data_IF_776360780114
#
_entry.id   IF_776360780114
#
_cell.length_a   1.000
_cell.length_b   1.000
_cell.length_c   1.000
_cell.angle_alpha   90.00
_cell.angle_beta   90.00
_cell.angle_gamma   90.00
#
_symmetry.space_group_name_H-M   'P 1'
#
loop_
_entity.id
_entity.type
_entity.pdbx_description
1 polymer ?
#
# COMPACT_ATOMS: atom_id res chain seq x y z
N UNK A 1 -24.55 15.36 2.05
CA UNK A 1 -23.56 14.92 1.07
C UNK A 1 -22.35 14.67 1.42
N UNK A 2 -21.20 13.90 1.96
CA UNK A 2 -20.07 13.55 2.20
C UNK A 2 -19.44 14.32 0.54
N UNK A 3 -18.66 15.78 0.56
CA UNK A 3 -17.64 15.25 -0.77
C UNK A 3 -16.48 14.81 -0.40
N UNK A 4 -16.77 13.27 -0.79
CA UNK A 4 -15.45 12.68 -0.69
C UNK A 4 -14.06 13.35 -1.38
N UNK A 5 -14.63 14.00 -2.40
CA UNK A 5 -13.75 14.72 -3.74
C UNK A 5 -12.33 15.12 -2.18
N UNK A 6 -12.55 16.16 -1.50
CA UNK A 6 -11.76 16.48 -0.87
C UNK A 6 -11.13 15.73 0.07
N UNK A 7 -11.31 14.32 0.36
CA UNK A 7 -10.41 13.62 1.19
C UNK A 7 -9.74 12.79 0.53
N UNK A 8 -9.08 13.04 -0.46
CA UNK A 8 -8.31 12.10 -1.41
C UNK A 8 -7.64 10.48 -0.58
N UNK A 9 -7.08 10.88 0.68
CA UNK A 9 -6.09 9.80 1.27
C UNK A 9 -7.52 9.44 2.18
N UNK A 10 -8.91 9.31 2.02
CA UNK A 10 -9.87 8.54 2.52
C UNK A 10 -9.86 7.29 1.75
N UNK A 11 -9.66 6.20 2.42
CA UNK A 11 -9.79 4.77 1.53
C UNK A 11 -10.88 3.88 2.74
N UNK A 12 -12.06 3.97 3.01
CA UNK A 12 -13.45 3.38 3.44
C UNK A 12 -13.13 2.19 3.77
N UNK A 13 -12.90 1.01 4.39
CA UNK A 13 -13.03 -0.29 4.42
C UNK A 13 -14.60 -0.64 4.81
N UNK A 14 -15.29 0.14 5.31
CA UNK A 14 -16.65 -0.03 5.58
C UNK A 14 -17.43 1.14 5.23
N UNK A 15 -18.40 0.79 4.92
CA UNK A 15 -19.87 1.29 4.36
C UNK A 15 -19.93 3.07 5.06
N UNK A 16 -20.24 3.93 4.36
CA UNK A 16 -19.95 5.10 4.61
C UNK A 16 -21.18 5.50 5.70
N UNK A 17 -21.50 6.50 6.60
CA UNK A 17 -22.48 6.91 6.92
C UNK A 17 -23.80 7.16 6.51
N UNK A 18 -24.90 6.83 6.80
CA UNK A 18 -25.76 6.57 5.68
C UNK A 18 -27.17 7.74 6.30
N UNK A 19 -27.21 8.26 7.59
CA UNK A 19 -27.94 9.10 7.60
C UNK A 19 -27.71 10.91 7.76
N UNK A 20 -28.12 11.75 8.03
CA UNK A 20 -27.37 13.24 7.30
C UNK A 20 -26.85 13.28 8.81
N UNK A 21 -27.55 13.49 9.67
CA UNK A 21 -26.77 13.66 11.47
C UNK A 21 -25.40 12.85 10.88
N UNK A 22 -25.25 11.58 10.85
CA UNK A 22 -23.59 10.94 11.00
C UNK A 22 -22.82 11.18 9.90
N UNK A 23 -23.31 11.90 8.64
CA UNK A 23 -22.87 12.31 7.75
C UNK A 23 -22.01 13.70 8.37
N UNK A 24 -22.61 14.34 8.87
CA UNK A 24 -22.23 15.91 9.00
C UNK A 24 -21.06 15.24 10.13
N UNK A 25 -21.86 14.67 11.73
CA UNK A 25 -20.53 14.17 12.53
C UNK A 25 -19.53 13.47 11.61
N UNK A 26 -19.56 13.02 10.90
CA UNK A 26 -18.38 12.15 10.09
C UNK A 26 -17.60 12.90 9.63
N UNK A 27 -18.08 14.33 9.14
CA UNK A 27 -17.35 15.25 8.64
C UNK A 27 -16.38 15.88 9.19
N UNK A 28 -17.07 16.21 10.74
CA UNK A 28 -16.36 17.00 11.69
C UNK A 28 -15.24 16.37 12.35
N UNK A 29 -15.11 14.61 12.34
CA UNK A 29 -13.92 14.06 12.69
C UNK A 29 -12.94 14.17 11.85
N UNK A 30 -13.56 14.20 10.50
CA UNK A 30 -12.91 14.05 9.43
C UNK A 30 -11.67 15.66 9.05
N UNK A 31 -12.41 16.61 9.49
CA UNK A 31 -11.67 18.23 9.91
C UNK A 31 -10.53 17.80 10.89
N UNK A 32 -11.26 17.65 12.08
CA UNK A 32 -10.47 17.45 13.10
C UNK A 32 -8.85 16.41 13.16
N UNK A 33 -9.24 15.35 12.42
CA UNK A 33 -8.06 14.57 12.13
C UNK A 33 -6.94 15.08 11.58
N UNK A 34 -7.52 15.78 10.27
CA UNK A 34 -6.43 16.41 9.44
C UNK A 34 -5.88 17.87 10.28
N UNK A 35 -6.45 18.02 11.00
CA UNK A 35 -5.61 18.95 11.88
C UNK A 35 -4.71 18.96 12.96
N UNK A 36 -5.37 17.31 13.50
CA UNK A 36 -4.11 16.68 14.69
C UNK A 36 -3.09 16.11 13.91
N UNK A 37 -3.13 15.08 12.64
CA UNK A 37 -2.33 14.18 11.92
C UNK A 37 -1.89 14.70 10.71
N UNK A 38 -0.41 14.84 10.79
CA UNK A 38 0.02 15.02 9.18
C UNK A 38 0.11 13.71 7.90
N UNK A 39 0.49 12.77 8.52
CA UNK A 39 0.30 11.32 8.20
C UNK A 39 -0.72 10.95 7.46
N UNK A 40 -0.87 10.91 6.13
CA UNK A 40 -1.97 10.21 5.69
C UNK A 40 -2.38 9.20 5.67
N UNK A 41 -1.56 7.70 5.80
CA UNK A 41 -1.99 6.54 6.51
C UNK A 41 -2.49 6.60 7.71
N UNK A 42 -1.52 7.32 8.89
CA UNK A 42 -2.50 7.53 10.46
C UNK A 42 -3.71 8.56 10.05
N UNK A 43 -4.11 9.70 8.84
CA UNK A 43 -5.74 10.13 9.08
C UNK A 43 -6.81 8.80 8.24
N UNK A 44 -6.20 7.92 7.31
CA UNK A 44 -6.42 6.77 7.04
C UNK A 44 -7.26 5.81 8.14
N UNK A 45 -6.35 6.08 9.50
CA UNK A 45 -6.29 4.64 10.22
C UNK A 45 -8.07 5.30 11.23
N UNK A 46 -7.54 6.45 11.46
CA UNK A 46 -8.46 7.22 12.99
C UNK A 46 -9.98 7.52 11.99
N UNK A 47 -9.84 7.43 10.68
CA UNK A 47 -11.58 7.75 9.73
C UNK A 47 -11.55 6.48 9.86
N UNK A 48 -11.27 5.32 9.74
CA UNK A 48 -11.42 3.87 9.81
C UNK A 48 -11.65 3.46 10.83
N UNK A 49 -10.90 3.76 12.05
CA UNK A 49 -11.67 3.20 13.41
C UNK A 49 -12.73 4.07 13.69
N UNK A 50 -13.16 4.89 13.38
CA UNK A 50 -14.45 5.88 13.71
C UNK A 50 -15.28 5.23 13.32
N UNK A 51 -15.12 4.77 11.73
CA UNK A 51 -16.45 4.24 10.83
C UNK A 51 -16.57 2.54 11.53
N UNK A 52 -15.63 2.39 12.29
CA UNK A 52 -15.50 0.87 12.97
C UNK A 52 -16.41 1.24 14.61
N UNK A 53 -15.97 1.64 14.97
CA UNK A 53 -16.94 2.37 16.22
C UNK A 53 -18.70 2.46 15.50
N UNK A 54 -18.66 3.28 14.67
CA UNK A 54 -20.01 3.64 13.88
C UNK A 54 -20.74 2.12 13.79
N UNK A 55 -19.92 1.32 12.84
CA UNK A 55 -20.65 0.25 12.82
C UNK A 55 -21.29 -0.63 14.45
N UNK A 56 -19.98 -0.69 15.14
CA UNK A 56 -20.74 -1.47 16.61
C UNK A 56 -21.50 -0.76 17.02
N UNK A 57 -21.62 0.25 17.08
CA UNK A 57 -22.35 1.01 17.89
C UNK A 57 -24.29 0.63 17.58
N UNK A 58 -24.31 1.22 15.81
CA UNK A 58 -25.62 0.13 15.14
C UNK A 58 -25.54 -1.30 15.37
N UNK A 59 -24.95 -2.22 14.97
CA UNK A 59 -24.73 -3.75 15.89
C UNK A 59 -25.63 -3.42 16.93
N UNK A 60 -25.29 -2.97 18.09
CA UNK A 60 -25.87 -3.10 19.56
C UNK A 60 -27.20 -1.74 19.92
N UNK A 61 -27.48 -1.26 18.70
CA UNK A 61 -28.74 -0.62 18.34
C UNK A 61 -28.49 0.98 19.29
N UNK A 62 -27.16 1.37 19.29
CA UNK A 62 -26.63 2.39 20.04
C UNK A 62 -26.58 3.27 19.33
N UNK A 63 -26.72 5.12 19.27
CA UNK A 63 -26.48 6.00 18.23
C UNK A 63 -24.71 6.03 19.02
N UNK A 64 -24.02 6.76 17.82
CA UNK A 64 -22.66 7.46 18.15
C UNK A 64 -22.54 8.98 17.90
N UNK A 65 -22.43 9.43 19.06
CA UNK A 65 -21.92 10.57 18.73
C UNK A 65 -21.16 11.44 19.69
N UNK A 66 -20.30 12.24 19.21
CA UNK A 66 -19.28 12.73 20.26
C UNK A 66 -19.65 14.26 20.52
N UNK A 67 -20.18 14.26 21.19
CA UNK A 67 -20.12 15.71 21.99
C UNK A 67 -18.81 16.33 22.60
N UNK A 68 -18.83 17.70 22.27
CA UNK A 68 -17.81 18.78 22.46
C UNK A 68 -16.33 18.81 21.53
N UNK A 69 -15.06 18.60 22.63
CA UNK A 69 -13.94 19.11 21.40
C UNK A 69 -13.48 17.64 21.23
N UNK A 70 -13.73 17.46 19.87
CA UNK A 70 -13.37 16.16 18.96
C UNK A 70 -11.71 16.14 19.31
N UNK A 71 -11.04 17.25 19.16
CA UNK A 71 -9.65 17.06 19.52
C UNK A 71 -9.00 16.16 20.70
N UNK A 72 -9.85 16.17 21.53
CA UNK A 72 -9.61 16.03 22.58
C UNK A 72 -9.97 14.14 23.04
N UNK A 73 -11.04 14.01 22.35
CA UNK A 73 -11.79 12.44 21.39
C UNK A 73 -10.43 11.75 20.51
N UNK A 74 -10.28 12.42 19.76
CA UNK A 74 -8.87 12.01 18.54
C UNK A 74 -7.72 11.37 19.77
N UNK A 75 -7.66 12.40 20.44
CA UNK A 75 -6.27 12.26 21.43
C UNK A 75 -6.65 11.18 22.98
N UNK A 76 -8.05 10.42 22.95
CA UNK A 76 -8.42 10.34 24.33
C UNK A 76 -8.38 8.66 23.62
N UNK A 77 -9.24 8.49 22.16
CA UNK A 77 -8.47 7.11 20.88
C UNK A 77 -7.56 6.53 21.43
N UNK A 78 -6.20 7.30 21.02
CA UNK A 78 -4.97 7.16 20.93
C UNK A 78 -4.62 6.48 22.42
N UNK A 79 -5.22 6.42 23.27
CA UNK A 79 -4.68 6.06 24.76
C UNK A 79 -5.19 4.43 24.93
N UNK A 80 -6.54 4.47 24.44
CA UNK A 80 -7.67 2.89 24.75
C UNK A 80 -6.97 2.23 23.92
N UNK A 81 -7.47 0.94 24.29
CA UNK A 81 -7.11 -0.51 24.18
C UNK A 81 -7.76 -0.57 22.78
N UNK A 82 -8.70 -0.44 22.27
CA UNK A 82 -9.42 -0.72 21.77
C UNK A 82 -9.14 -0.03 20.24
N UNK A 83 -8.59 1.13 20.31
CA UNK A 83 -7.52 1.91 19.27
C UNK A 83 -6.17 0.97 19.21
N UNK A 84 -5.76 0.54 20.17
CA UNK A 84 -4.80 0.18 20.28
C UNK A 84 -3.98 -1.31 18.92
N UNK A 85 -5.18 -2.13 19.46
CA UNK A 85 -5.56 -3.60 18.75
C UNK A 85 -5.81 -3.05 17.69
N UNK A 86 -7.14 -2.40 17.08
CA UNK A 86 -7.43 -2.12 16.07
C UNK A 86 -6.08 -1.48 15.01
N UNK A 87 -5.29 -0.27 15.77
CA UNK A 87 -4.21 0.49 14.84
C UNK A 87 -3.39 -0.78 14.86
N UNK A 88 -2.70 -2.37 15.45
CA UNK A 88 -2.31 -3.26 15.17
C UNK A 88 -2.60 -3.98 14.18
N UNK A 89 -3.47 -4.23 14.08
CA UNK A 89 -4.28 -4.87 12.60
C UNK A 89 -3.98 -4.42 11.72
N UNK A 90 -4.80 -3.07 11.67
CA UNK A 90 -4.58 -2.11 10.24
C UNK A 90 -3.34 -2.45 9.96
N UNK A 91 -2.39 -2.44 11.19
CA UNK A 91 -0.73 -1.45 10.24
C UNK A 91 -0.07 -3.24 9.87
N UNK A 92 -0.63 -4.44 10.32
CA UNK A 92 -0.20 -5.43 9.86
C UNK A 92 -0.65 -6.18 8.66
N UNK A 93 -2.43 -5.65 8.61
CA UNK A 93 -3.17 -6.03 7.09
C UNK A 93 -1.96 -5.23 5.91
N UNK A 94 -1.84 -3.54 6.67
CA UNK A 94 -1.15 -3.16 5.34
C UNK A 94 0.46 -3.34 5.28
N UNK A 95 1.18 -3.64 6.02
CA UNK A 95 2.23 -4.49 5.91
C UNK A 95 1.91 -5.80 5.33
N UNK A 96 1.42 -6.52 5.26
CA UNK A 96 1.15 -7.91 4.67
C UNK A 96 0.56 -7.67 2.97
N UNK A 97 0.01 -6.39 3.03
CA UNK A 97 -0.37 -5.86 1.35
C UNK A 97 1.03 -5.44 0.74
N UNK A 98 1.61 -4.62 1.69
CA UNK A 98 3.42 -3.94 1.05
C UNK A 98 3.93 -6.11 0.53
N UNK A 99 4.21 -6.70 1.50
CA UNK A 99 5.07 -7.56 1.46
C UNK A 99 4.66 -8.64 0.22
N UNK A 100 3.37 -8.93 -0.11
CA UNK A 100 2.67 -9.64 -0.78
C UNK A 100 2.79 -9.14 -2.43
N UNK A 101 2.82 -7.39 -2.76
CA UNK A 101 3.03 -6.32 -3.30
C UNK A 101 4.10 -7.03 -4.13
N UNK A 102 5.30 -6.61 -3.07
CA UNK A 102 6.75 -6.83 -3.42
C UNK A 102 7.32 -8.41 -4.11
N UNK A 103 6.46 -9.03 -3.48
CA UNK A 103 6.81 -10.57 -3.53
C UNK A 103 6.55 -10.71 -5.48
N UNK A 104 4.91 -10.30 -5.67
CA UNK A 104 4.56 -10.57 -7.09
C UNK A 104 5.62 -9.44 -8.15
N UNK A 105 6.22 -8.03 -7.63
CA UNK A 105 6.63 -7.16 -8.38
C UNK A 105 8.06 -8.18 -8.47
N UNK A 106 8.56 -8.92 -7.54
CA UNK A 106 9.97 -9.57 -8.38
C UNK A 106 9.72 -10.92 -9.03
N UNK A 107 9.00 -11.69 -9.02
CA UNK A 107 8.38 -12.90 -9.92
C UNK A 107 8.49 -11.75 -11.19
N UNK A 108 7.29 -11.11 -11.20
CA UNK A 108 6.78 -10.80 -12.82
C UNK A 108 8.30 -9.99 -13.27
N UNK A 109 8.92 -8.81 -12.43
CA UNK A 109 9.73 -8.36 -12.86
C UNK A 109 11.16 -9.21 -13.92
N UNK A 110 11.03 -10.20 -12.68
CA UNK A 110 11.94 -11.40 -13.29
C UNK A 110 11.34 -11.86 -14.76
N UNK A 111 9.78 -12.40 -14.66
CA UNK A 111 9.40 -13.11 -16.07
C UNK A 111 9.59 -11.45 -17.25
N UNK A 112 9.72 -10.64 -17.16
CA UNK A 112 9.76 -9.44 -17.72
C UNK A 112 11.01 -9.21 -18.37
N UNK A 113 12.08 -9.62 -17.25
CA UNK A 113 13.49 -9.59 -17.94
C UNK A 113 13.75 -10.67 -18.85
N UNK A 114 13.25 -12.15 -18.85
CA UNK A 114 13.57 -13.17 -19.16
C UNK A 114 13.15 -12.86 -20.72
N UNK A 115 11.68 -12.27 -20.73
CA UNK A 115 10.94 -12.02 -22.03
C UNK A 115 11.71 -10.67 -22.60
N UNK A 116 12.19 -9.81 -22.46
CA UNK A 116 13.29 -9.01 -22.90
C UNK A 116 14.33 -9.52 -23.43
N UNK A 117 14.96 -10.35 -22.50
CA UNK A 117 16.38 -10.95 -22.86
C UNK A 117 15.96 -12.33 -24.08
N UNK A 118 15.17 -12.78 -24.12
CA UNK A 118 14.77 -13.54 -25.31
C UNK A 118 14.49 -13.00 -26.32
N UNK A 119 13.56 -11.80 -26.33
CA UNK A 119 13.25 -10.77 -27.48
C UNK A 119 14.88 -10.50 -28.13
N UNK A 120 15.68 -9.98 -27.18
CA UNK A 120 17.06 -9.73 -27.86
C UNK A 120 17.80 -10.24 -28.06
N UNK A 121 18.06 -12.00 -27.77
CA UNK A 121 18.64 -12.71 -27.93
C UNK A 121 18.14 -13.42 -29.55
N UNK A 122 17.01 -13.54 -29.61
CA UNK A 122 15.79 -14.64 -30.79
C UNK A 122 15.87 -16.07 -30.07
N UNK A 123 16.27 -15.89 -28.98
CA UNK A 123 16.06 -17.45 -28.55
C UNK A 123 14.92 -17.52 -27.69
N UNK A 124 13.76 -17.44 -27.94
CA UNK A 124 12.49 -18.28 -27.17
C UNK A 124 12.30 -19.66 -26.84
N UNK A 125 11.93 -19.10 -25.16
CA UNK A 125 11.97 -20.62 -24.46
C UNK A 125 10.87 -21.67 -25.12
N UNK A 126 9.83 -21.19 -25.87
CA UNK A 126 8.74 -22.40 -26.69
C UNK A 126 8.59 -21.51 -28.06
N UNK A 127 8.05 -20.67 -27.66
CA UNK A 127 8.18 -19.42 -29.45
C UNK A 127 8.07 -18.02 -29.09
N UNK A 128 7.62 -17.21 -30.13
CA UNK A 128 7.11 -15.78 -29.49
C UNK A 128 6.17 -15.64 -29.41
N UNK A 129 5.08 -16.69 -29.61
CA UNK A 129 3.52 -15.79 -28.95
C UNK A 129 3.82 -16.30 -27.47
N UNK A 130 3.57 -17.85 -27.25
CA UNK A 130 3.54 -17.98 -26.04
C UNK A 130 4.11 -17.25 -24.83
N UNK A 131 5.72 -17.09 -25.21
CA UNK A 131 6.87 -16.07 -24.24
C UNK A 131 6.12 -14.12 -24.68
N UNK A 132 5.59 -13.96 -24.96
CA UNK A 132 4.45 -13.12 -25.53
C UNK A 132 3.57 -12.44 -24.43
N UNK A 133 2.60 -13.47 -24.91
CA UNK A 133 1.47 -13.92 -23.63
C UNK A 133 1.89 -13.63 -22.52
N UNK A 134 3.19 -14.47 -22.17
CA UNK A 134 3.30 -14.31 -20.60
C UNK A 134 3.55 -13.26 -20.45
N UNK A 135 4.84 -12.34 -21.02
CA UNK A 135 5.46 -11.90 -20.78
C UNK A 135 4.37 -10.23 -20.88
N UNK A 136 3.72 -10.61 -21.39
CA UNK A 136 2.17 -9.34 -21.73
C UNK A 136 1.10 -9.47 -20.11
N UNK A 137 1.15 -10.57 -19.43
CA UNK A 137 0.40 -10.97 -18.19
C UNK A 137 1.20 -10.34 -17.45
N UNK A 138 2.81 -10.32 -17.51
CA UNK A 138 3.50 -10.30 -15.98
C UNK A 138 3.85 -8.84 -16.08
N UNK A 139 3.58 -8.13 -17.12
CA UNK A 139 3.48 -6.56 -17.50
C UNK A 139 2.27 -6.09 -16.49
N UNK A 140 1.31 -6.50 -16.67
CA UNK A 140 -0.03 -6.09 -16.21
C UNK A 140 0.24 -6.34 -14.91
N UNK A 141 0.51 -7.54 -14.23
CA UNK A 141 0.68 -7.86 -12.50
C UNK A 141 1.37 -6.97 -12.25
N UNK A 142 2.58 -6.84 -12.80
CA UNK A 142 4.12 -6.02 -12.32
C UNK A 142 2.89 -4.46 -12.00
N UNK A 143 2.67 -3.90 -13.22
CA UNK A 143 1.77 -2.40 -12.88
C UNK A 143 0.95 -2.04 -12.30
N UNK A 144 -0.24 -3.54 -11.84
CA UNK A 144 -0.86 -3.42 -10.78
C UNK A 144 -0.36 -3.03 -9.35
N UNK A 145 1.06 -4.32 -9.26
CA UNK A 145 1.18 -4.42 -7.94
C UNK A 145 2.23 -3.59 -7.38
N UNK A 146 3.17 -2.43 -8.26
CA UNK A 146 3.73 -1.31 -8.61
C UNK A 146 2.81 0.10 -8.28
N UNK A 147 1.47 0.16 -8.99
CA UNK A 147 0.68 0.74 -8.47
C UNK A 147 0.29 1.14 -7.02
N UNK A 148 -0.32 -0.07 -6.56
CA UNK A 148 -0.78 -0.66 -4.98
C UNK A 148 0.72 -0.54 -4.02
N UNK A 149 1.57 -1.16 -4.04
CA UNK A 149 2.99 -0.61 -3.44
C UNK A 149 3.26 0.93 -3.35
N UNK A 150 3.22 1.69 -4.15
CA UNK A 150 3.51 3.63 -4.15
C UNK A 150 2.01 3.78 -3.71
N UNK A 151 0.85 3.33 -3.89
CA UNK A 151 -0.20 3.94 -3.18
C UNK A 151 -0.10 3.69 -1.44
N UNK A 152 0.57 3.01 -1.52
CA UNK A 152 0.51 2.28 0.30
C UNK A 152 1.48 3.31 1.09
N UNK A 153 2.56 3.33 0.38
CA UNK A 153 3.83 3.71 0.92
C UNK A 153 3.69 5.31 0.79
N UNK A 154 2.92 6.05 -0.39
CA UNK A 154 2.41 6.95 -0.17
C UNK A 154 1.64 7.93 0.78
N UNK A 155 1.21 6.95 1.84
CA UNK A 155 -0.08 6.58 2.87
C UNK A 155 0.84 7.17 3.86
N UNK A 156 2.38 6.71 4.07
CA UNK A 156 3.10 6.64 5.57
C UNK A 156 4.41 7.50 5.05
N UNK A 157 5.04 7.49 3.92
CA UNK A 157 6.09 8.23 3.77
C UNK A 157 6.47 8.68 2.14
N UNK A 158 7.79 8.94 2.09
CA UNK A 158 7.72 9.72 0.56
C UNK A 158 8.26 8.91 -0.72
N UNK A 159 7.60 9.18 -1.37
CA UNK A 159 7.35 7.23 -2.44
C UNK A 159 8.95 7.15 -3.59
N UNK A 160 9.57 8.46 -3.67
CA UNK A 160 10.90 8.86 -4.04
C UNK A 160 12.34 7.73 -4.34
N UNK A 161 12.25 7.49 -2.60
CA UNK A 161 13.31 6.70 -2.55
C UNK A 161 13.18 5.16 -2.63
N UNK A 162 11.72 4.92 -2.58
CA UNK A 162 10.89 2.95 -2.96
C UNK A 162 11.06 3.24 -4.56
N UNK A 163 10.80 4.06 -4.78
CA UNK A 163 11.07 4.29 -6.83
C UNK A 163 12.21 4.24 -7.35
N UNK A 164 13.41 5.24 -6.57
CA UNK A 164 15.06 4.64 -7.19
C UNK A 164 15.16 3.51 -7.25
N UNK A 165 14.92 2.66 -5.82
CA UNK A 165 15.63 1.34 -5.43
C UNK A 165 15.26 0.93 -6.54
N UNK A 166 13.45 1.04 -6.88
CA UNK A 166 13.01 -0.32 -7.86
C UNK A 166 13.55 0.02 -9.36
N UNK A 167 13.85 1.57 -9.71
CA UNK A 167 14.58 1.65 -10.39
C UNK A 167 16.05 1.04 -10.63
N UNK A 168 16.60 1.64 -9.88
CA UNK A 168 17.84 1.09 -9.86
C UNK A 168 18.50 -0.57 -9.69
N UNK A 169 17.77 -1.00 -9.15
CA UNK A 169 17.71 -2.92 -9.18
C UNK A 169 17.10 -3.20 -10.53
N UNK A 170 16.17 -3.04 -11.22
CA UNK A 170 15.77 -3.04 -12.34
C UNK A 170 16.88 -2.83 -13.46
N UNK A 171 17.37 -1.58 -13.71
CA UNK A 171 18.72 -1.30 -14.48
C UNK A 171 19.97 -2.02 -14.16
N UNK A 172 20.06 -2.33 -12.37
CA UNK A 172 21.33 -3.05 -12.21
C UNK A 172 21.05 -4.71 -13.21
N UNK A 173 19.43 -4.89 -12.99
CA UNK A 173 19.21 -6.54 -13.75
C UNK A 173 20.46 -6.64 -15.25
N UNK A 174 18.99 -5.34 -16.09
CA UNK A 174 19.63 -5.44 -17.45
C UNK A 174 21.24 -5.17 -17.45
N UNK A 175 21.62 -4.23 -17.11
CA UNK A 175 23.28 -4.30 -17.19
C UNK A 175 24.20 -5.60 -17.18
N UNK A 176 23.39 -6.53 -15.60
CA UNK A 176 24.22 -7.74 -15.47
C UNK A 176 23.86 -8.79 -16.39
N UNK A 177 22.47 -8.58 -16.91
CA UNK A 177 22.16 -9.46 -18.28
C UNK A 177 22.76 -8.66 -19.61
N UNK A 178 23.31 -7.91 -19.51
CA UNK A 178 24.15 -7.58 -20.84
C UNK A 178 26.05 -8.27 -20.73
N UNK A 179 26.43 -8.57 -19.42
CA UNK A 179 27.63 -8.12 -19.07
C UNK A 179 27.60 -10.03 -19.28
N UNK A 180 26.91 -10.61 -18.26
CA UNK A 180 27.04 -12.07 -18.04
C UNK A 180 26.96 -12.74 -18.86
N UNK A 181 27.19 -14.13 -18.86
CA UNK A 181 27.14 -15.23 -20.04
C UNK A 181 25.64 -15.69 -19.49
N UNK A 182 24.32 -16.15 -20.23
CA UNK A 182 23.61 -16.52 -20.47
C UNK A 182 23.20 -17.51 -19.50
N UNK A 183 23.84 -18.65 -19.38
CA UNK A 183 23.87 -19.14 -17.94
C UNK A 183 23.93 -18.68 -16.78
N UNK A 184 24.12 -17.86 -16.75
CA UNK A 184 24.09 -16.84 -15.32
C UNK A 184 23.36 -16.43 -14.67
N UNK A 185 22.40 -16.39 -14.52
CA UNK A 185 21.06 -15.39 -14.04
C UNK A 185 21.31 -14.81 -12.37
N UNK A 186 21.24 -13.80 -12.31
CA UNK A 186 21.72 -12.88 -10.70
C UNK A 186 20.33 -11.63 -10.34
N UNK A 187 19.54 -11.82 -11.72
CA UNK A 187 18.36 -10.86 -11.73
C UNK A 187 17.24 -11.30 -10.20
N UNK A 188 16.81 -12.31 -9.99
CA UNK A 188 16.24 -12.64 -8.82
C UNK A 188 16.91 -12.44 -8.00
N UNK A 189 17.95 -12.63 -7.48
CA UNK A 189 18.91 -12.22 -6.30
C UNK A 189 18.65 -11.13 -6.29
N UNK A 190 19.20 -9.88 -7.29
CA UNK A 190 19.23 -8.45 -6.53
C UNK A 190 18.02 -8.06 -6.73
N UNK A 191 16.63 -8.93 -7.21
CA UNK A 191 15.27 -7.71 -6.98
C UNK A 191 14.96 -8.98 -5.65
N UNK A 192 14.81 -9.77 -5.37
CA UNK A 192 15.03 -10.22 -3.78
C UNK A 192 15.94 -9.48 -2.61
N UNK A 193 16.78 -8.99 -3.01
CA UNK A 193 17.64 -8.05 -1.97
C UNK A 193 17.28 -7.25 -1.61
N UNK A 194 16.75 -6.45 -2.84
CA UNK A 194 15.92 -5.10 -3.56
C UNK A 194 15.19 -5.05 -2.67
N UNK A 195 14.00 -5.78 -2.33
CA UNK A 195 12.81 -6.26 -2.10
C UNK A 195 13.28 -6.19 -0.48
N UNK A 196 13.96 -7.13 0.32
CA UNK A 196 14.63 -7.38 0.93
C UNK A 196 14.65 -5.82 2.20
N UNK A 197 15.52 -5.14 1.47
CA UNK A 197 15.62 -3.82 2.05
C UNK A 197 14.68 -2.72 2.30
N UNK A 198 14.14 -2.78 0.97
CA UNK A 198 12.30 -1.98 1.22
C UNK A 198 11.73 -2.53 2.04
N UNK A 199 11.42 -3.75 2.20
CA UNK A 199 10.53 -4.19 3.51
C UNK A 199 11.10 -3.54 4.56
N UNK A 200 12.51 -3.97 4.74
CA UNK A 200 13.15 -3.80 6.18
C UNK A 200 12.83 -2.24 6.67
N UNK A 201 13.20 -1.06 5.44
CA UNK A 201 12.61 0.18 5.52
C UNK A 201 11.37 0.39 5.74
N UNK A 202 10.30 0.01 5.16
CA UNK A 202 9.07 -0.03 5.58
C UNK A 202 8.11 -0.09 6.83
N UNK A 203 8.99 -1.51 7.22
CA UNK A 203 8.86 -2.02 8.58
C UNK A 203 9.02 -1.14 9.66
N UNK A 204 10.39 -0.49 9.69
CA UNK A 204 10.81 0.37 10.27
C UNK A 204 9.86 1.83 10.68
N UNK A 205 9.79 2.33 9.34
CA UNK A 205 8.82 3.51 9.44
C UNK A 205 7.54 2.84 9.96
N UNK A 206 6.61 1.92 9.92
CA UNK A 206 5.76 1.26 10.61
C UNK A 206 5.42 1.20 12.26
N UNK A 207 6.95 0.57 12.73
CA UNK A 207 7.42 0.92 14.22
C UNK A 207 7.34 2.45 14.46
N UNK A 208 7.55 3.53 13.74
CA UNK A 208 7.92 4.90 14.38
C UNK A 208 6.32 5.48 14.42
N UNK A 209 5.43 4.96 13.45
CA UNK A 209 4.16 5.56 13.14
C UNK A 209 3.32 4.97 14.64
#
# INVERSE_FOLDING_TARGET
MIDLTKYTWLKPHLPLPETLEEQEDFQDILKAIEKKESNLGLRNLYANYYLDQLQKAKEEGRSLHYEGNLGKEIRSWAKSQSFKKFKETYLKEDKAKFQLSGIVIVITGTLILFFLRAILAQEFVVNFSVDAIVGAIAMVFFYRNMKMKMRLIKSYTPVRDYLYMDIASFVMCILLKMWLPPAFDVSIIVLVIAYYVQRRKFENFLKTV
#
